data_IF_411443070028
#
_entry.id   IF_411443070028
#
_cell.length_a   1.000
_cell.length_b   1.000
_cell.length_c   1.000
_cell.angle_alpha   90.00
_cell.angle_beta   90.00
_cell.angle_gamma   90.00
#
_symmetry.space_group_name_H-M   'P 1'
#
loop_
_entity.id
_entity.type
_entity.pdbx_description
1 polymer ?
#
# COMPACT_ATOMS: atom_id res chain seq x y z
N UNK A 1 -6.54 -7.89 -3.36
CA UNK A 1 -7.48 -7.30 -2.65
C UNK A 1 -6.51 -6.32 -1.71
N UNK A 2 -5.72 -6.56 -1.36
CA UNK A 2 -4.38 -6.29 -0.55
C UNK A 2 -4.32 -4.02 -1.21
N UNK A 3 -4.12 -4.01 -2.62
CA UNK A 3 -4.26 -2.85 -2.86
C UNK A 3 -5.26 -2.52 -2.88
N UNK A 4 -6.74 -2.36 -3.02
CA UNK A 4 -7.77 -1.88 -2.81
C UNK A 4 -7.83 -0.75 -1.00
N UNK A 5 -6.98 -2.21 -0.21
CA UNK A 5 -7.30 -1.38 0.93
C UNK A 5 -6.58 -0.51 0.90
N UNK A 6 -5.33 -0.87 1.08
CA UNK A 6 -4.37 0.31 0.62
C UNK A 6 -4.42 1.60 0.01
N UNK A 7 -4.90 1.49 -1.45
CA UNK A 7 -5.98 3.35 -1.61
C UNK A 7 -6.85 3.55 -1.21
N UNK A 8 -8.13 2.53 0.10
CA UNK A 8 -8.58 3.65 0.88
C UNK A 8 -7.85 4.18 1.46
N UNK A 9 -6.88 3.65 2.49
CA UNK A 9 -6.04 3.88 3.91
C UNK A 9 -4.95 5.03 3.51
N UNK A 10 -4.76 5.13 1.98
CA UNK A 10 -4.01 6.00 1.75
C UNK A 10 -4.56 7.24 1.50
N UNK A 11 -6.13 7.41 1.19
CA UNK A 11 -7.21 8.59 1.17
C UNK A 11 -7.43 9.23 2.63
N UNK A 12 -7.56 8.37 3.58
CA UNK A 12 -7.69 8.68 5.11
C UNK A 12 -6.64 9.29 5.63
N UNK A 13 -5.54 8.13 5.38
CA UNK A 13 -4.44 8.64 6.43
C UNK A 13 -3.09 8.28 5.56
N UNK A 14 -2.82 9.88 4.75
CA UNK A 14 -1.77 10.00 4.23
C UNK A 14 -0.21 9.51 4.55
N UNK A 15 0.04 9.89 5.83
CA UNK A 15 0.69 8.92 6.39
C UNK A 15 1.55 7.44 6.11
N UNK A 16 0.50 6.96 4.97
CA UNK A 16 0.68 5.39 4.98
C UNK A 16 1.28 5.66 3.68
N UNK A 17 1.19 6.96 3.08
CA UNK A 17 1.83 6.55 1.79
C UNK A 17 3.52 6.81 1.52
N UNK A 18 4.32 6.84 2.71
CA UNK A 18 5.70 6.46 2.94
C UNK A 18 6.29 5.56 1.84
N UNK A 19 7.65 5.99 1.31
CA UNK A 19 8.16 5.20 0.26
C UNK A 19 7.07 5.29 -0.83
N UNK A 20 6.18 5.62 -1.04
CA UNK A 20 4.84 5.30 -2.07
C UNK A 20 4.27 3.73 -1.91
N UNK A 21 3.85 3.39 -0.46
CA UNK A 21 3.26 2.92 -0.03
C UNK A 21 4.44 1.69 -0.22
N UNK A 22 5.72 1.24 0.15
CA UNK A 22 6.38 0.45 0.05
C UNK A 22 6.63 -0.55 1.91
N UNK A 23 6.35 0.82 2.23
CA UNK A 23 6.37 -0.08 3.90
C UNK A 23 4.81 -0.61 4.30
N UNK A 24 3.84 -0.40 3.87
CA UNK A 24 2.38 -1.00 3.81
C UNK A 24 3.31 -2.24 2.96
N UNK A 25 3.39 -2.50 1.62
CA UNK A 25 3.68 -3.52 1.03
C UNK A 25 4.73 -4.15 1.93
N UNK A 26 5.61 -4.37 2.30
CA UNK A 26 6.30 -5.29 3.14
C UNK A 26 5.08 -5.53 4.46
N UNK A 27 4.71 -4.82 5.13
CA UNK A 27 4.17 -5.53 6.50
C UNK A 27 2.92 -6.28 6.29
N UNK A 28 2.73 -6.13 5.07
CA UNK A 28 1.47 -7.41 4.27
C UNK A 28 2.38 -8.66 4.13
N UNK A 29 3.21 -8.11 3.19
CA UNK A 29 4.09 -9.55 2.40
C UNK A 29 4.47 -10.03 3.57
N UNK A 30 5.54 -9.73 4.70
CA UNK A 30 5.60 -10.18 5.67
C UNK A 30 4.69 -10.78 6.59
N UNK A 31 3.48 -10.42 6.91
CA UNK A 31 2.05 -10.79 7.71
C UNK A 31 1.64 -11.95 6.66
N UNK A 32 1.75 -11.88 5.53
CA UNK A 32 1.17 -13.10 5.24
C UNK A 32 2.20 -14.29 4.73
N UNK A 33 3.15 -14.08 4.74
CA UNK A 33 4.51 -15.29 4.63
C UNK A 33 4.49 -16.02 5.95
N UNK A 34 4.72 -15.02 6.93
CA UNK A 34 5.29 -15.50 8.25
C UNK A 34 4.46 -15.60 9.20
N UNK A 35 3.21 -14.99 9.42
CA UNK A 35 1.94 -15.32 10.08
C UNK A 35 0.91 -16.09 9.32
N UNK A 36 -0.07 -15.50 7.91
CA UNK A 36 -1.06 -16.00 7.97
C UNK A 36 -0.66 -17.65 6.95
N UNK A 37 0.63 -17.87 6.30
CA UNK A 37 0.86 -19.31 6.25
C UNK A 37 1.16 -20.02 7.16
N UNK A 38 1.82 -20.03 7.90
CA UNK A 38 1.74 -20.60 9.03
C UNK A 38 0.68 -21.18 9.88
N UNK A 39 -0.35 -20.37 9.46
CA UNK A 39 -1.29 -20.34 10.52
C UNK A 39 -2.41 -20.99 9.62
N UNK A 40 -2.47 -21.38 8.16
CA UNK A 40 -3.30 -22.02 7.46
C UNK A 40 -2.65 -23.16 7.20
N UNK A 41 -1.69 -23.56 8.13
CA UNK A 41 -0.83 -24.92 7.06
C UNK A 41 0.07 -25.03 5.70
N UNK A 42 -0.30 -24.00 5.28
CA UNK A 42 0.64 -23.91 4.23
C UNK A 42 2.34 -23.30 4.76
N UNK A 43 3.50 -24.40 4.17
CA UNK A 43 4.82 -24.41 4.38
C UNK A 43 5.66 -23.23 4.18
N UNK A 44 5.73 -22.66 4.82
CA UNK A 44 7.13 -20.99 4.27
C UNK A 44 8.65 -21.37 4.41
N UNK A 45 8.33 -22.06 2.83
CA UNK A 45 9.96 -22.25 2.72
C UNK A 45 10.74 -21.27 2.48
N UNK A 46 11.69 -21.21 3.32
CA UNK A 46 12.65 -19.62 3.22
C UNK A 46 13.45 -19.77 2.22
N UNK A 47 13.29 -19.15 1.12
CA UNK A 47 14.49 -19.37 -0.24
C UNK A 47 15.01 -17.79 0.32
N UNK A 48 16.38 -17.37 -0.28
CA UNK A 48 16.91 -16.31 -0.23
C UNK A 48 16.71 -15.38 -1.71
N UNK A 49 17.02 -15.74 -2.44
CA UNK A 49 15.84 -15.56 -3.76
C UNK A 49 14.72 -15.18 -4.01
N UNK A 50 14.05 -16.04 -3.37
CA UNK A 50 12.12 -15.75 -3.47
C UNK A 50 12.08 -14.75 -2.71
N UNK A 51 13.15 -14.66 -1.29
CA UNK A 51 13.16 -13.44 -0.55
C UNK A 51 13.25 -12.32 -1.08
N UNK A 52 14.27 -12.30 -1.86
CA UNK A 52 14.79 -10.97 -2.50
C UNK A 52 13.71 -11.07 -3.53
N UNK A 53 13.37 -11.43 -4.54
CA UNK A 53 12.24 -11.45 -5.14
C UNK A 53 10.99 -10.73 -4.57
N UNK A 54 10.03 -10.89 -3.60
CA UNK A 54 9.50 -10.35 -2.87
C UNK A 54 9.46 -9.05 -2.66
N UNK A 55 10.64 -9.52 -1.70
CA UNK A 55 10.97 -7.71 -1.05
C UNK A 55 10.83 -6.93 -2.63
N UNK A 56 11.48 -6.88 -3.88
CA UNK A 56 11.98 -6.01 -4.49
C UNK A 56 10.21 -5.92 -5.34
N UNK A 57 9.80 -7.10 -5.80
CA UNK A 57 8.94 -7.32 -6.52
C UNK A 57 7.45 -6.67 -5.74
N UNK A 58 7.13 -7.03 -4.38
CA UNK A 58 6.35 -6.22 -3.80
C UNK A 58 6.28 -4.96 -3.79
N UNK A 59 7.61 -4.37 -3.53
CA UNK A 59 8.04 -2.47 -3.31
C UNK A 59 7.60 -2.06 -4.55
N UNK A 60 8.26 -2.54 -6.18
CA UNK A 60 8.38 -2.15 -7.23
C UNK A 60 6.47 -2.02 -7.10
N UNK A 61 5.70 -3.18 -6.83
CA UNK A 61 3.97 -3.06 -7.11
C UNK A 61 3.63 -2.10 -6.00
N UNK A 62 3.78 -2.23 -4.94
CA UNK A 62 3.51 -0.85 -4.11
C UNK A 62 3.86 0.21 -4.93
N UNK A 63 4.70 0.80 -4.63
CA UNK A 63 5.20 2.06 -5.53
C UNK A 63 4.23 2.35 -7.03
N UNK A 64 4.08 1.19 -7.95
CA UNK A 64 3.80 1.68 -8.83
C UNK A 64 1.95 2.27 -8.38
N UNK A 65 1.07 1.07 -7.52
CA UNK A 65 0.24 1.51 -7.05
C UNK A 65 -0.14 2.84 -6.73
N UNK A 66 1.01 3.20 -6.05
CA UNK A 66 0.33 4.51 -5.06
C UNK A 66 0.77 5.99 -6.05
N UNK A 67 1.85 5.83 -7.09
CA UNK A 67 2.08 6.50 -8.42
C UNK A 67 0.83 6.44 -8.99
N UNK A 68 0.52 6.14 -9.48
CA UNK A 68 -1.05 5.52 -10.26
C UNK A 68 -2.07 6.36 -9.80
N UNK A 69 -2.59 5.99 -8.35
CA UNK A 69 -3.57 6.19 -7.38
C UNK A 69 -3.22 8.14 -7.12
N UNK A 70 -1.95 8.37 -6.89
CA UNK A 70 -2.02 9.73 -7.13
C UNK A 70 -2.18 10.88 -8.18
N UNK A 71 -1.43 9.78 -9.26
CA UNK A 71 -1.72 10.66 -10.83
C UNK A 71 -3.04 11.07 -10.99
N UNK A 72 -4.31 9.76 -10.74
CA UNK A 72 -5.40 9.74 -10.68
C UNK A 72 -5.95 10.45 -10.43
N UNK A 73 -6.00 10.56 -9.33
CA UNK A 73 -6.40 11.97 -8.31
C UNK A 73 -6.01 13.14 -8.12
N UNK A 74 -5.06 13.76 -8.62
CA UNK A 74 -4.80 14.51 -8.86
C UNK A 74 -5.40 15.23 -10.39
N UNK A 75 -5.26 14.45 -11.41
CA UNK A 75 -5.89 14.50 -12.71
C UNK A 75 -7.61 15.00 -12.58
N UNK A 76 -7.81 13.91 -11.35
CA UNK A 76 -10.26 14.23 -11.36
C UNK A 76 -9.79 15.22 -10.34
N UNK A 77 -9.86 14.94 -9.50
CA UNK A 77 -10.03 15.83 -8.26
C UNK A 77 -9.73 17.30 -8.06
N UNK A 78 -8.18 16.93 -8.49
CA UNK A 78 -7.29 18.28 -8.06
C UNK A 78 -6.61 17.99 -7.16
N UNK A 79 -7.05 17.46 -5.76
CA UNK A 79 -6.34 17.06 -4.50
C UNK A 79 -5.67 15.67 -4.64
N UNK A 80 -5.05 16.00 -3.44
CA UNK A 80 -3.71 14.28 -3.69
C UNK A 80 -4.37 13.64 -2.79
N UNK A 81 -5.32 13.79 -1.95
CA UNK A 81 -6.28 12.67 -0.53
C UNK A 81 -7.57 13.40 -0.56
N UNK A 82 -7.80 12.80 -0.01
CA UNK A 82 -9.68 12.88 0.13
C UNK A 82 -9.99 13.82 1.36
N UNK A 83 -8.79 14.09 2.49
CA UNK A 83 -9.04 14.30 3.34
C UNK A 83 -8.16 16.06 3.03
N UNK A 84 -7.84 16.26 2.36
CA UNK A 84 -7.27 17.12 1.64
C UNK A 84 -8.14 18.27 0.85
N UNK A 85 -9.23 17.41 0.23
CA UNK A 85 -10.26 17.82 -0.41
C UNK A 85 -11.17 18.10 0.69
N UNK A 86 -11.20 17.86 1.88
CA UNK A 86 -12.13 17.79 2.52
C UNK A 86 -12.30 19.07 3.32
N UNK A 87 -10.75 18.89 3.81
CA UNK A 87 -10.15 20.07 4.44
C UNK A 87 -10.45 21.47 3.53
N UNK A 88 -10.32 21.54 1.87
CA UNK A 88 -10.36 22.70 1.61
C UNK A 88 -11.88 23.05 1.23
N UNK A 89 -12.78 22.06 1.07
CA UNK A 89 -13.66 22.16 1.32
C UNK A 89 -14.68 22.54 2.72
N UNK A 90 -13.94 22.87 3.69
CA UNK A 90 -14.44 23.12 4.80
C UNK A 90 -15.84 22.22 5.59
N UNK A 91 -15.42 20.75 5.38
CA UNK A 91 -15.79 19.85 5.65
C UNK A 91 -15.64 18.64 7.11
N UNK A 92 -14.20 19.12 6.59
CA UNK A 92 -13.46 18.72 8.05
C UNK A 92 -12.41 20.09 8.66
N UNK A 93 -12.91 19.94 10.23
CA UNK A 93 -11.83 20.60 11.37
C UNK A 93 -10.72 20.26 11.17
#
# INVERSE_FOLDING_TARGET
MMAVVYCVVAEILPKFRLLKGFVYGYAVALGAHYVVFPIIGIPADFNIQGFISEIIGTGLWMWTIETFRSYCRAKWVGYSTAVEEQVALGLSK
#
